data_IF_620262584781
#
_entry.id   IF_620262584781
#
_cell.length_a   1.000
_cell.length_b   1.000
_cell.length_c   1.000
_cell.angle_alpha   90.00
_cell.angle_beta   90.00
_cell.angle_gamma   90.00
#
_symmetry.space_group_name_H-M   'P 1'
#
loop_
_entity.id
_entity.type
_entity.pdbx_description
1 polymer ?
#
# COMPACT_ATOMS: atom_id res chain seq x y z
N UNK A 1 -17.98 13.39 -25.45
CA UNK A 1 -16.88 14.27 -25.46
C UNK A 1 -17.15 14.78 -23.73
N UNK A 2 -16.20 13.81 -22.77
CA UNK A 2 -16.38 13.95 -21.48
C UNK A 2 -15.27 13.44 -20.49
N UNK A 3 -14.80 12.93 -21.14
CA UNK A 3 -13.86 11.84 -20.18
C UNK A 3 -12.09 12.72 -20.01
N UNK A 4 -11.58 14.05 -20.83
CA UNK A 4 -10.29 14.10 -21.25
C UNK A 4 -9.29 15.21 -20.19
N UNK A 5 -10.77 15.38 -19.37
CA UNK A 5 -10.32 16.75 -18.27
C UNK A 5 -9.85 16.32 -17.15
N UNK A 6 -9.96 15.21 -16.54
CA UNK A 6 -9.86 14.91 -15.01
C UNK A 6 -8.29 13.94 -14.67
N UNK A 7 -7.23 13.98 -16.01
CA UNK A 7 -6.01 12.98 -15.73
C UNK A 7 -4.91 14.22 -15.40
N UNK A 8 -5.41 15.53 -15.30
CA UNK A 8 -4.47 16.61 -14.90
C UNK A 8 -4.45 17.29 -13.76
N UNK A 9 -5.13 16.74 -12.41
CA UNK A 9 -5.31 17.48 -11.33
C UNK A 9 -4.79 16.56 -9.93
N UNK A 10 -4.11 15.28 -9.63
CA UNK A 10 -3.42 14.57 -9.05
C UNK A 10 -1.95 14.70 -8.95
N UNK A 11 -1.43 15.56 -9.25
CA UNK A 11 -0.25 16.00 -9.77
C UNK A 11 0.44 17.17 -8.62
N UNK A 12 -0.17 17.62 -7.88
CA UNK A 12 0.14 18.72 -6.96
C UNK A 12 -0.59 18.82 -5.57
N UNK A 13 0.19 17.68 -5.03
CA UNK A 13 0.40 17.62 -3.38
C UNK A 13 1.50 16.90 -2.61
N UNK A 14 2.72 16.55 -3.47
CA UNK A 14 3.82 16.18 -2.69
C UNK A 14 4.49 17.07 -3.16
N UNK A 15 4.95 18.61 -2.15
CA UNK A 15 5.99 19.22 -1.92
C UNK A 15 6.10 19.94 -1.34
N UNK A 16 6.08 19.94 0.26
CA UNK A 16 6.65 20.80 1.31
C UNK A 16 6.78 19.96 3.07
N UNK A 17 8.09 18.90 2.88
CA UNK A 17 8.42 19.05 4.36
C UNK A 17 9.72 19.26 4.19
N UNK A 18 10.30 20.65 3.95
CA UNK A 18 11.29 20.94 5.60
C UNK A 18 12.07 20.57 6.14
N UNK A 19 13.15 21.01 5.31
CA UNK A 19 14.72 21.20 6.00
C UNK A 19 14.28 21.70 7.79
N UNK A 20 15.40 20.97 8.43
CA UNK A 20 15.61 21.42 9.53
C UNK A 20 17.10 21.11 9.75
N UNK A 21 17.95 22.27 9.10
CA UNK A 21 19.19 22.18 9.28
C UNK A 21 19.29 22.81 11.15
N UNK A 22 20.57 22.11 11.66
CA UNK A 22 20.81 22.47 12.92
C UNK A 22 21.51 22.08 13.95
N UNK A 23 23.24 21.92 14.41
CA UNK A 23 23.47 21.51 15.75
C UNK A 23 24.18 20.81 16.11
N UNK A 24 25.35 20.92 15.18
CA UNK A 24 26.72 20.25 15.61
C UNK A 24 27.19 20.70 17.08
N UNK A 25 26.99 19.74 18.37
CA UNK A 25 27.77 20.48 19.50
C UNK A 25 28.57 18.94 19.93
N UNK A 26 29.54 18.48 19.53
CA UNK A 26 30.51 17.73 20.15
C UNK A 26 30.64 17.90 21.49
N UNK A 27 30.75 17.03 22.94
CA UNK A 27 31.47 17.77 24.06
C UNK A 27 31.69 15.79 24.40
N UNK A 28 33.19 15.85 24.44
CA UNK A 28 33.65 14.95 25.47
C UNK A 28 33.33 14.96 26.41
N UNK A 29 33.31 13.98 27.80
CA UNK A 29 33.74 13.86 28.90
C UNK A 29 34.01 12.62 29.23
N UNK A 30 35.52 12.30 29.75
CA UNK A 30 35.65 11.22 29.88
C UNK A 30 35.66 11.51 31.74
N UNK A 31 35.65 9.50 31.67
CA UNK A 31 35.85 9.06 32.77
C UNK A 31 34.85 9.02 34.04
N UNK A 32 34.93 7.62 34.78
CA UNK A 32 35.25 6.67 36.29
C UNK A 32 34.28 7.05 36.78
N UNK A 33 33.52 5.76 37.05
CA UNK A 33 33.16 4.91 38.44
C UNK A 33 32.03 3.84 38.24
N UNK A 34 32.55 3.14 38.28
CA UNK A 34 32.37 1.40 38.99
C UNK A 34 31.13 1.51 40.21
N UNK A 35 29.94 1.52 39.52
CA UNK A 35 29.62 0.22 40.75
C UNK A 35 28.42 -0.59 40.40
N UNK A 36 28.12 -1.92 40.76
CA UNK A 36 27.29 -2.99 40.64
C UNK A 36 25.92 -2.29 40.94
N UNK A 37 25.07 -2.98 40.19
CA UNK A 37 23.92 -3.78 40.76
C UNK A 37 22.54 -2.87 39.97
N UNK A 38 22.46 -4.54 39.26
CA UNK A 38 20.84 -4.54 39.34
C UNK A 38 20.23 -3.35 38.84
N UNK A 39 19.33 -4.09 37.73
CA UNK A 39 18.02 -3.94 37.42
C UNK A 39 17.72 -3.54 35.54
N UNK A 40 16.78 -4.58 35.24
CA UNK A 40 16.24 -4.30 34.63
C UNK A 40 15.71 -3.46 33.68
N UNK A 41 16.59 -3.53 32.65
CA UNK A 41 16.50 -2.94 31.31
C UNK A 41 15.12 -3.80 31.32
N UNK A 42 13.54 -3.31 31.31
CA UNK A 42 12.98 -3.72 30.67
C UNK A 42 12.93 -3.19 29.27
N UNK A 43 13.69 -3.96 28.06
CA UNK A 43 13.66 -4.43 26.90
C UNK A 43 12.23 -4.09 26.31
N UNK A 44 12.01 -2.98 26.18
CA UNK A 44 10.96 -2.71 25.44
C UNK A 44 10.59 -3.19 23.65
N UNK A 45 11.08 -4.39 23.97
CA UNK A 45 11.06 -5.27 22.82
C UNK A 45 9.65 -5.09 21.65
N UNK A 46 9.88 -3.71 21.30
CA UNK A 46 8.96 -3.28 20.28
C UNK A 46 9.45 -4.39 18.60
N UNK A 47 8.74 -5.48 18.96
CA UNK A 47 9.16 -6.16 17.52
C UNK A 47 9.14 -5.38 16.21
N UNK A 48 9.85 -5.45 15.44
CA UNK A 48 9.20 -4.75 14.14
C UNK A 48 8.44 -5.28 13.73
N UNK A 49 7.17 -4.85 13.36
CA UNK A 49 5.99 -5.55 13.00
C UNK A 49 7.05 -5.38 11.15
N UNK A 50 6.95 -6.25 9.97
CA UNK A 50 7.05 -6.29 8.97
C UNK A 50 5.85 -5.40 8.08
N UNK A 51 6.23 -4.84 7.05
CA UNK A 51 5.14 -4.43 6.35
C UNK A 51 4.67 -5.44 5.19
N UNK A 52 3.11 -5.65 5.29
CA UNK A 52 2.62 -6.67 4.22
C UNK A 52 3.11 -6.36 3.00
N UNK A 53 3.14 -7.54 2.42
CA UNK A 53 3.63 -7.60 0.37
C UNK A 53 2.31 -7.99 -0.29
N UNK A 54 1.80 -6.60 -1.10
CA UNK A 54 0.25 -6.85 -1.80
C UNK A 54 0.69 -7.95 -3.11
N UNK A 55 -0.08 -8.88 -2.87
CA UNK A 55 -0.35 -9.78 -3.98
C UNK A 55 -1.96 -9.95 -4.48
N UNK A 56 -2.11 -10.59 -6.15
CA UNK A 56 -3.63 -10.76 -5.93
C UNK A 56 -3.55 -11.91 -7.06
N UNK A 57 -4.95 -12.54 -6.90
CA UNK A 57 -5.05 -13.22 -8.15
C UNK A 57 -6.61 -13.29 -9.11
N UNK A 58 -6.75 -13.52 -9.95
CA UNK A 58 -8.08 -13.15 -10.41
C UNK A 58 -8.49 -14.61 -11.31
N UNK A 59 -9.88 -15.10 -11.65
CA UNK A 59 -10.68 -15.85 -12.31
C UNK A 59 -10.10 -16.19 -13.80
N UNK A 60 -10.26 -15.18 -14.42
CA UNK A 60 -9.84 -14.71 -15.73
C UNK A 60 -8.82 -13.49 -15.96
N UNK A 61 -8.26 -13.63 -16.87
CA UNK A 61 -7.65 -12.46 -17.15
C UNK A 61 -8.53 -11.51 -18.45
N UNK A 62 -9.98 -12.27 -19.36
CA UNK A 62 -10.56 -11.20 -19.61
C UNK A 62 -11.77 -12.44 -19.94
N UNK A 63 -12.54 -11.62 -21.29
CA UNK A 63 -13.87 -12.16 -21.56
C UNK A 63 -14.81 -11.35 -22.98
N UNK A 64 -16.09 -12.04 -22.77
CA UNK A 64 -16.72 -11.01 -23.83
C UNK A 64 -17.87 -10.88 -22.39
N UNK A 65 -17.95 -9.18 -23.09
CA UNK A 65 -18.78 -8.30 -22.33
C UNK A 65 -20.23 -8.52 -22.24
N UNK A 66 -20.86 -8.55 -21.58
CA UNK A 66 -20.41 -8.55 -19.90
C UNK A 66 -19.92 -9.50 -19.22
N UNK A 67 -18.70 -9.66 -18.65
CA UNK A 67 -17.77 -10.44 -18.23
C UNK A 67 -18.02 -10.25 -16.19
N UNK A 68 -18.10 -11.59 -15.74
CA UNK A 68 -17.85 -11.55 -13.99
C UNK A 68 -16.72 -11.75 -14.00
N UNK A 69 -15.06 -11.32 -12.86
CA UNK A 69 -14.46 -11.36 -12.65
C UNK A 69 -14.02 -11.29 -11.42
N UNK A 70 -13.56 -12.32 -10.99
CA UNK A 70 -13.40 -12.47 -9.28
C UNK A 70 -12.00 -12.40 -8.71
N UNK A 71 -11.63 -11.30 -8.12
CA UNK A 71 -10.49 -10.56 -7.28
C UNK A 71 -10.35 -11.30 -6.52
N UNK A 72 -8.62 -11.63 -5.69
CA UNK A 72 -8.66 -12.52 -4.70
C UNK A 72 -7.08 -12.11 -3.92
N UNK A 73 -7.37 -11.47 -3.07
CA UNK A 73 -5.90 -11.47 -2.25
C UNK A 73 -5.47 -12.22 -2.19
N UNK A 74 -3.98 -12.42 -2.54
CA UNK A 74 -3.13 -13.33 -1.94
C UNK A 74 -1.61 -12.66 -1.08
N UNK A 75 -2.04 -11.34 -0.81
CA UNK A 75 -1.35 -10.91 0.15
C UNK A 75 -1.08 -11.47 1.68
N UNK A 76 0.59 -10.97 1.50
CA UNK A 76 0.85 -11.68 3.00
C UNK A 76 1.45 -10.90 3.50
N UNK A 77 1.38 -11.11 5.03
CA UNK A 77 1.74 -10.24 6.48
C UNK A 77 0.69 -9.84 7.48
N UNK A 78 0.64 -9.02 8.73
CA UNK A 78 -0.50 -8.81 9.08
C UNK A 78 -1.28 -7.68 8.44
N UNK A 79 -2.71 -7.94 7.66
CA UNK A 79 -3.36 -7.04 7.28
C UNK A 79 -4.38 -6.55 7.35
N UNK A 80 -5.39 -5.91 7.76
CA UNK A 80 -6.19 -5.04 8.39
C UNK A 80 -7.31 -4.43 7.37
N UNK A 81 -6.61 -4.00 6.03
CA UNK A 81 -7.81 -3.37 5.17
C UNK A 81 -6.96 -3.80 3.77
N UNK A 82 -8.29 -3.73 2.78
CA UNK A 82 -7.99 -3.77 1.51
C UNK A 82 -8.15 -2.77 0.79
N UNK A 83 -7.94 -2.50 -0.40
CA UNK A 83 -8.12 -1.07 -1.50
C UNK A 83 -8.28 -1.62 -2.60
N UNK A 84 -9.33 -2.01 -3.76
CA UNK A 84 -8.91 -2.22 -4.95
C UNK A 84 -9.74 -0.79 -5.98
N UNK A 85 -8.69 -1.27 -6.42
CA UNK A 85 -9.33 -0.27 -8.17
C UNK A 85 -9.39 -1.37 -9.56
N UNK A 86 -9.93 -1.39 -9.98
CA UNK A 86 -10.10 -2.47 -11.39
C UNK A 86 -10.52 -2.33 -12.67
N UNK A 87 -11.03 -1.06 -12.43
CA UNK A 87 -11.54 -0.30 -13.97
C UNK A 87 -10.76 0.94 -14.53
N UNK A 88 -10.05 1.00 -14.00
CA UNK A 88 -8.78 2.45 -14.57
C UNK A 88 -9.92 4.16 -13.76
N UNK A 89 -10.57 3.62 -13.15
CA UNK A 89 -11.04 5.41 -12.79
C UNK A 89 -10.46 5.50 -11.24
N UNK A 90 -11.05 6.79 -10.65
CA UNK A 90 -10.78 7.30 -9.86
C UNK A 90 -10.90 6.63 -8.29
N UNK A 91 -12.17 5.76 -8.60
CA UNK A 91 -12.75 5.01 -7.31
C UNK A 91 -12.40 3.94 -6.90
N UNK A 92 -12.97 3.12 -5.58
CA UNK A 92 -12.09 2.15 -5.08
C UNK A 92 -13.57 1.18 -5.25
N UNK A 93 -13.83 0.11 -6.01
CA UNK A 93 -14.77 -0.70 -5.91
C UNK A 93 -14.69 -1.93 -4.90
N UNK A 94 -13.70 -2.21 -4.12
CA UNK A 94 -14.01 -2.85 -3.05
C UNK A 94 -13.10 -2.82 -1.88
N UNK A 95 -13.51 -2.95 -0.59
CA UNK A 95 -12.41 -3.23 0.65
C UNK A 95 -12.62 -4.65 1.46
N UNK A 96 -12.80 -5.81 0.63
CA UNK A 96 -13.37 -6.66 1.04
C UNK A 96 -11.93 -8.10 0.46
N UNK A 97 -10.81 -9.34 1.37
CA UNK A 97 -10.28 -9.77 0.52
C UNK A 97 -10.55 -10.56 -0.21
N UNK A 98 -12.05 -10.04 -1.00
CA UNK A 98 -12.15 -11.01 -2.39
C UNK A 98 -13.43 -10.81 -2.55
N UNK A 99 -13.58 -9.83 -4.19
CA UNK A 99 -15.16 -9.97 -4.46
C UNK A 99 -15.22 -10.24 -6.04
N UNK A 100 -16.41 -9.79 -6.73
CA UNK A 100 -16.45 -10.24 -7.89
C UNK A 100 -16.87 -8.44 -8.74
N UNK A 101 -16.05 -7.92 -9.94
CA UNK A 101 -16.57 -7.02 -10.59
C UNK A 101 -16.65 -7.49 -12.08
N UNK A 102 -17.86 -6.43 -12.35
CA UNK A 102 -18.48 -7.08 -13.63
C UNK A 102 -18.06 -5.53 -14.88
N UNK A 103 -17.51 -6.41 -16.01
CA UNK A 103 -16.86 -5.92 -16.84
C UNK A 103 -18.05 -5.54 -17.42
N UNK A 104 -18.75 -4.29 -17.87
CA UNK A 104 -20.15 -3.85 -18.66
C UNK A 104 -19.42 -3.69 -20.53
N UNK A 105 -18.27 -3.07 -20.46
CA UNK A 105 -17.68 -2.57 -21.62
C UNK A 105 -16.08 -3.44 -21.94
N UNK A 106 -15.99 -3.54 -23.45
CA UNK A 106 -14.57 -3.96 -24.23
C UNK A 106 -13.84 -3.14 -23.53
N UNK A 107 -12.90 -3.72 -23.03
CA UNK A 107 -11.42 -2.54 -22.63
C UNK A 107 -10.42 -3.33 -22.45
N UNK A 108 -9.34 -2.48 -22.16
CA UNK A 108 -7.99 -3.03 -21.26
C UNK A 108 -7.82 -2.33 -20.03
N UNK A 109 -7.67 -3.00 -18.94
CA UNK A 109 -7.94 -2.23 -17.62
C UNK A 109 -6.72 -2.94 -16.86
N UNK A 110 -6.36 -1.58 -16.03
CA UNK A 110 -5.29 -2.10 -14.83
C UNK A 110 -5.99 -2.52 -13.80
N UNK A 111 -5.24 -3.18 -12.95
CA UNK A 111 -5.85 -3.50 -11.44
C UNK A 111 -4.66 -3.18 -10.61
N UNK A 112 -5.48 -2.61 -9.93
CA UNK A 112 -4.51 -2.26 -8.31
C UNK A 112 -4.85 -2.89 -7.04
N UNK A 113 -4.13 -3.47 -5.98
CA UNK A 113 -4.55 -3.55 -5.12
C UNK A 113 -3.65 -2.94 -3.56
N UNK A 114 -4.11 -2.21 -2.99
CA UNK A 114 -3.62 -1.63 -1.62
C UNK A 114 -3.74 -2.48 -0.72
N UNK A 115 -3.14 -3.21 0.33
CA UNK A 115 -3.28 -3.64 1.52
C UNK A 115 -2.43 -2.44 2.54
N UNK A 116 -3.32 -2.74 3.57
CA UNK A 116 -2.91 -1.93 4.78
C UNK A 116 -2.25 -2.68 6.58
N UNK A 117 -1.64 -2.90 7.34
CA UNK A 117 -1.48 -2.96 8.50
C UNK A 117 -0.84 -2.90 9.14
N UNK A 118 -0.67 -3.07 10.54
CA UNK A 118 0.70 -2.29 11.62
C UNK A 118 1.66 -1.98 11.16
N UNK A 119 2.18 -2.88 10.35
CA UNK A 119 3.64 -3.03 9.33
C UNK A 119 3.89 -1.38 8.94
N UNK A 120 2.48 -1.06 8.15
CA UNK A 120 2.25 -0.63 7.18
C UNK A 120 1.31 -0.76 5.84
N UNK A 121 2.20 -0.22 4.85
CA UNK A 121 0.98 -0.10 3.62
C UNK A 121 1.84 -1.03 2.38
N UNK A 122 0.93 -1.23 1.87
CA UNK A 122 1.89 -2.10 0.37
C UNK A 122 0.88 -1.69 -0.96
N UNK A 123 1.61 -2.10 -2.38
CA UNK A 123 0.67 -1.26 -3.27
C UNK A 123 1.24 -2.41 -3.92
N UNK A 124 0.25 -3.32 -4.87
CA UNK A 124 0.53 -3.93 -6.14
C UNK A 124 -0.28 -3.49 -7.20
N UNK A 125 0.17 -2.82 -8.27
CA UNK A 125 -0.62 -2.87 -9.82
C UNK A 125 -0.15 -3.48 -10.82
N UNK A 126 -0.65 -4.34 -11.65
CA UNK A 126 -0.52 -4.87 -12.40
C UNK A 126 -1.10 -4.12 -13.69
N UNK A 127 -0.73 -3.26 -14.62
CA UNK A 127 -1.38 -2.72 -15.92
C UNK A 127 -1.67 -4.00 -16.63
N UNK A 128 -2.73 -3.04 -17.94
CA UNK A 128 -3.33 -4.10 -18.76
C UNK A 128 -3.46 -5.62 -18.61
N UNK A 129 -3.74 -5.45 -16.89
CA UNK A 129 -3.91 -7.11 -16.05
C UNK A 129 -5.77 -7.46 -17.07
N UNK A 130 -6.50 -7.26 -17.19
CA UNK A 130 -7.70 -7.40 -17.56
C UNK A 130 -8.21 -6.96 -19.31
N UNK A 131 -8.64 -8.03 -20.18
CA UNK A 131 -9.07 -7.65 -21.55
C UNK A 131 -9.87 -8.23 -21.97
N UNK A 132 -11.07 -7.27 -21.81
CA UNK A 132 -12.64 -7.50 -22.49
C UNK A 132 -12.57 -7.29 -23.68
#
# INVERSE_FOLDING_TARGET
>A
MGKLFYRFIILIFISLILSCSGGSSTQSVEDVGDDTSGENSGGNGGGIIPEPVASFTVSSYGGEAPVDITFTSTSTGEINSWLWNVDDDADYESNYYSFTHTYENSGTYDVSLIVTGPGGQSTYTQNDAITI
#
